data_IF_079097197133
#
_entry.id   IF_079097197133
#
_cell.length_a   1.000
_cell.length_b   1.000
_cell.length_c   1.000
_cell.angle_alpha   90.00
_cell.angle_beta   90.00
_cell.angle_gamma   90.00
#
_symmetry.space_group_name_H-M   'P 1'
#
loop_
_entity.id
_entity.type
_entity.pdbx_description
1 polymer ?
#
# COMPACT_ATOMS: atom_id res chain seq x y z
N UNK A 1 2.48 -11.53 12.85
CA UNK A 1 3.11 -10.97 11.24
C UNK A 1 3.59 -9.93 11.79
N UNK A 2 4.06 -8.99 11.12
CA UNK A 2 4.84 -7.73 11.15
C UNK A 2 3.69 -6.70 10.63
N UNK A 3 2.20 -6.96 9.95
CA UNK A 3 1.57 -6.61 9.38
C UNK A 3 0.62 -5.96 10.85
N UNK A 4 0.54 -6.68 11.71
CA UNK A 4 -0.47 -6.35 12.93
C UNK A 4 0.43 -5.43 14.04
N UNK A 5 1.67 -5.08 13.60
CA UNK A 5 2.25 -4.03 14.56
C UNK A 5 2.33 -2.85 13.39
N UNK A 6 1.63 -2.70 12.57
CA UNK A 6 0.95 -1.47 12.02
C UNK A 6 0.22 -0.55 12.11
N UNK A 7 0.69 0.26 12.41
CA UNK A 7 -0.36 1.60 12.62
C UNK A 7 -0.63 2.82 11.37
N UNK A 8 -1.75 3.68 11.21
CA UNK A 8 -1.98 4.27 10.88
C UNK A 8 -0.63 5.54 10.71
N UNK A 9 -0.34 6.19 9.25
CA UNK A 9 0.87 6.49 9.51
C UNK A 9 1.80 6.03 9.81
N UNK A 10 2.42 4.89 9.67
CA UNK A 10 3.96 4.12 9.55
C UNK A 10 4.27 4.27 8.10
N UNK A 11 5.32 4.59 7.81
CA UNK A 11 5.69 4.10 6.44
C UNK A 11 6.12 2.95 5.73
N UNK A 12 5.62 3.06 4.51
CA UNK A 12 5.86 1.58 3.99
C UNK A 12 6.35 2.03 2.54
N UNK A 13 6.77 0.31 1.75
CA UNK A 13 7.36 0.83 0.58
C UNK A 13 6.77 -0.65 -0.42
N UNK A 14 6.52 -0.64 -1.83
CA UNK A 14 6.36 -1.13 -2.83
C UNK A 14 6.83 -2.17 -3.08
N UNK A 15 6.71 -3.67 -2.70
CA UNK A 15 7.60 -4.77 -2.36
C UNK A 15 7.70 -5.08 -4.58
N UNK A 16 7.19 -4.83 -5.23
CA UNK A 16 7.10 -4.50 -6.67
C UNK A 16 5.82 -3.65 -6.92
N UNK A 17 6.09 -3.72 -8.27
CA UNK A 17 5.30 -2.59 -9.23
C UNK A 17 3.23 -2.90 -8.38
N UNK A 18 3.01 -2.11 -8.34
CA UNK A 18 1.60 -2.61 -7.91
C UNK A 18 0.63 -1.44 -9.27
N UNK A 19 0.04 -2.56 -9.76
CA UNK A 19 -1.10 -1.88 -11.17
C UNK A 19 -2.48 -2.39 -10.44
N UNK A 20 -2.91 -0.98 -10.68
CA UNK A 20 -4.86 -1.62 -10.86
C UNK A 20 -5.38 -2.87 -11.71
N UNK A 21 -6.05 -3.72 -10.57
CA UNK A 21 -6.33 -4.93 -11.25
C UNK A 21 -7.69 -4.86 -11.89
N UNK A 22 -8.18 -3.58 -11.74
CA UNK A 22 -9.70 -3.05 -12.18
C UNK A 22 -10.29 -3.15 -10.86
N UNK A 23 -9.91 -2.76 -9.80
CA UNK A 23 -10.75 -2.52 -8.78
C UNK A 23 -10.88 -1.26 -8.26
N UNK A 24 -10.15 -0.84 -8.59
CA UNK A 24 -9.88 1.01 -8.65
C UNK A 24 -10.10 1.93 -9.67
N UNK A 25 -11.54 2.28 -8.55
CA UNK A 25 -12.70 3.47 -9.84
C UNK A 25 -11.84 4.53 -10.53
N UNK A 26 -11.73 5.08 -11.32
CA UNK A 26 -10.56 6.16 -12.15
C UNK A 26 -9.40 5.81 -12.89
N UNK A 27 -9.20 4.91 -12.60
CA UNK A 27 -7.70 4.41 -12.96
C UNK A 27 -8.07 3.44 -14.20
N UNK A 28 -7.37 3.53 -15.55
CA UNK A 28 -7.57 2.16 -16.12
C UNK A 28 -7.10 1.26 -15.34
N UNK A 29 -7.46 -0.16 -16.03
CA UNK A 29 -6.87 -1.48 -15.54
C UNK A 29 -5.43 -1.42 -16.01
N UNK A 30 -4.68 -2.12 -15.61
CA UNK A 30 -3.06 -2.30 -15.90
C UNK A 30 -1.92 -0.95 -15.12
N UNK A 31 -2.58 0.44 -14.89
CA UNK A 31 -2.27 1.04 -14.26
C UNK A 31 -1.44 1.37 -13.28
N UNK A 32 -0.58 1.73 -13.56
CA UNK A 32 0.72 1.94 -12.57
C UNK A 32 -0.10 2.83 -11.18
N UNK A 33 -0.36 1.89 -10.14
CA UNK A 33 -0.45 2.93 -8.79
C UNK A 33 0.77 3.10 -7.87
N UNK A 34 1.91 2.49 -8.03
CA UNK A 34 3.20 2.26 -7.27
C UNK A 34 4.17 1.65 -8.42
N UNK A 35 5.21 2.38 -8.48
CA UNK A 35 6.74 1.14 -8.28
C UNK A 35 7.27 0.59 -7.86
N UNK A 36 7.91 -0.16 -8.09
CA UNK A 36 8.78 -0.98 -6.91
C UNK A 36 9.68 0.40 -6.08
N UNK A 37 9.66 -0.32 -4.73
CA UNK A 37 10.59 0.80 -3.56
C UNK A 37 9.76 2.22 -4.04
N UNK A 38 8.26 2.53 -4.21
CA UNK A 38 7.74 3.90 -3.96
C UNK A 38 7.37 4.12 -2.55
N UNK A 39 7.29 4.95 -1.84
CA UNK A 39 7.23 5.20 -0.36
C UNK A 39 5.80 5.37 -0.23
N UNK A 40 4.74 4.73 0.14
CA UNK A 40 3.52 5.06 1.01
C UNK A 40 3.58 5.31 2.69
N UNK A 41 2.18 5.18 2.82
CA UNK A 41 1.63 6.10 3.83
C UNK A 41 0.48 4.89 4.41
N UNK A 42 0.43 4.18 5.52
CA UNK A 42 -0.50 3.19 6.02
C UNK A 42 -1.94 4.19 6.40
N UNK A 43 -2.76 4.16 5.65
CA UNK A 43 -4.10 4.88 5.92
C UNK A 43 -5.06 4.08 7.37
N UNK A 44 -4.89 2.97 6.78
CA UNK A 44 -5.10 1.56 8.09
C UNK A 44 -4.96 0.12 7.74
N UNK A 45 -5.62 -0.76 8.50
CA UNK A 45 -5.58 -1.89 8.47
C UNK A 45 -6.82 -2.74 8.60
N UNK A 46 -7.71 -4.18 7.67
CA UNK A 46 -8.44 -4.70 7.85
C UNK A 46 -8.50 -6.02 7.30
N UNK A 47 -9.94 -6.12 7.09
CA UNK A 47 -9.66 -7.87 6.98
C UNK A 47 -11.12 -7.73 5.71
N UNK A 48 -10.84 -8.67 4.50
CA UNK A 48 -11.46 -8.69 3.61
C UNK A 48 -13.12 -9.59 4.16
N UNK A 49 -14.26 -9.03 3.70
CA UNK A 49 -15.54 -9.19 4.60
C UNK A 49 -15.78 -10.35 4.37
N UNK A 50 -15.61 -11.24 3.45
CA UNK A 50 -15.40 -12.37 2.75
C UNK A 50 -15.13 -13.63 2.99
N UNK A 51 -13.74 -13.15 3.71
CA UNK A 51 -12.47 -14.32 4.57
C UNK A 51 -11.66 -13.23 5.13
N UNK A 52 -12.28 -13.09 6.63
CA UNK A 52 -11.46 -12.50 7.49
C UNK A 52 -10.12 -12.65 8.14
N UNK A 53 -10.01 -13.56 7.81
CA UNK A 53 -8.31 -14.57 7.82
C UNK A 53 -7.74 -13.92 7.28
N UNK A 54 -7.87 -13.20 5.84
CA UNK A 54 -7.11 -12.41 5.02
C UNK A 54 -7.07 -10.84 5.44
N UNK A 55 -5.81 -10.35 5.95
CA UNK A 55 -5.77 -9.01 5.81
C UNK A 55 -5.36 -8.31 4.58
N UNK A 56 -5.92 -7.44 4.93
CA UNK A 56 -5.34 -6.39 3.76
C UNK A 56 -4.87 -4.67 4.35
N UNK A 57 -3.95 -3.91 3.85
CA UNK A 57 -2.98 -3.40 4.30
C UNK A 57 -3.92 -1.91 3.24
N UNK A 58 -4.41 -0.83 3.64
CA UNK A 58 -4.50 0.16 3.10
C UNK A 58 -4.03 1.19 3.07
N UNK A 59 -2.88 1.45 2.08
CA UNK A 59 -1.63 2.62 1.71
C UNK A 59 -2.07 3.54 0.55
N UNK A 60 -1.69 4.75 1.28
CA UNK A 60 -1.68 5.30 -0.23
C UNK A 60 -0.12 6.01 -0.44
N UNK A 61 0.39 5.83 -1.59
CA UNK A 61 1.92 5.92 -2.39
C UNK A 61 1.91 7.34 -2.55
N UNK A 62 3.00 8.08 -2.57
CA UNK A 62 3.69 8.83 -3.13
C UNK A 62 3.68 9.03 -4.93
N UNK A 63 3.00 10.42 -4.98
CA UNK A 63 2.79 10.14 -6.73
C UNK A 63 3.36 10.43 -7.37
N UNK A 64 5.10 11.25 -6.69
CA UNK A 64 5.99 11.60 -7.58
C UNK A 64 6.32 12.72 -8.35
N UNK A 65 4.91 13.55 -8.56
CA UNK A 65 4.42 14.83 -8.89
C UNK A 65 4.74 16.04 -8.21
N UNK A 66 4.62 16.04 -6.32
CA UNK A 66 5.08 16.75 -5.45
C UNK A 66 5.57 16.49 -4.41
N UNK A 67 6.37 17.07 -3.53
CA UNK A 67 6.78 16.37 -2.66
C UNK A 67 5.52 15.89 -1.30
N UNK A 68 5.44 15.09 -1.56
CA UNK A 68 4.24 15.01 0.20
C UNK A 68 2.77 14.97 -0.94
N UNK A 69 2.91 15.05 -1.99
CA UNK A 69 1.66 14.23 -2.83
C UNK A 69 0.99 12.70 -2.70
N UNK A 70 0.18 12.45 -1.93
CA UNK A 70 -0.31 10.97 -1.90
C UNK A 70 -1.51 10.64 -2.95
N UNK A 71 -1.42 9.85 -3.62
CA UNK A 71 -2.21 9.12 -4.53
C UNK A 71 -3.34 8.83 -3.93
N UNK A 72 -4.53 8.11 -4.63
CA UNK A 72 -5.78 7.12 -3.87
C UNK A 72 -5.36 6.45 -2.90
N UNK A 73 -6.26 6.01 -1.70
CA UNK A 73 -5.86 4.79 -1.50
C UNK A 73 -6.39 3.26 -2.03
N UNK A 74 -5.40 2.83 -1.66
CA UNK A 74 -5.15 1.27 -2.27
C UNK A 74 -5.23 0.37 -1.34
N UNK A 75 -6.14 -0.98 -1.31
CA UNK A 75 -5.69 -1.84 -0.47
C UNK A 75 -4.95 -2.86 -1.36
N UNK A 76 -3.94 -2.82 -0.50
CA UNK A 76 -2.96 -3.95 -0.53
C UNK A 76 -2.24 -5.45 0.02
N UNK A 77 -1.98 -6.18 -0.93
CA UNK A 77 -2.05 -7.53 0.28
C UNK A 77 -0.36 -6.96 0.89
N UNK A 78 -0.30 -8.01 2.34
CA UNK A 78 0.90 -7.93 2.94
C UNK A 78 1.84 -8.00 2.16
N UNK A 79 1.68 -9.20 1.28
CA UNK A 79 3.29 -9.75 0.68
C UNK A 79 3.61 -8.82 -0.61
N UNK A 80 3.10 -7.70 -1.01
CA UNK A 80 3.06 -6.49 -2.09
C UNK A 80 3.46 -5.31 -1.02
N UNK A 81 4.06 -5.26 -0.13
CA UNK A 81 4.89 -4.33 0.68
C UNK A 81 5.80 -4.76 1.92
N UNK A 82 6.57 -3.82 2.04
CA UNK A 82 7.87 -4.13 2.70
C UNK A 82 7.95 -3.20 3.54
N UNK A 83 8.46 -2.96 4.66
CA UNK A 83 9.37 -2.18 5.86
C UNK A 83 10.74 -2.19 5.40
N UNK A 84 11.88 -1.47 4.86
CA UNK A 84 13.09 -1.58 4.84
C UNK A 84 14.08 -1.50 6.46
N UNK A 85 14.95 -2.75 6.55
CA UNK A 85 15.34 -3.23 7.90
C UNK A 85 16.23 -1.90 8.29
N UNK A 86 16.01 -0.57 7.68
CA UNK A 86 16.85 0.46 8.61
C UNK A 86 16.17 1.46 9.04
N UNK A 87 14.70 1.27 9.03
CA UNK A 87 13.53 2.21 9.61
C UNK A 87 12.95 1.15 11.25
N UNK A 88 13.42 0.39 11.25
CA UNK A 88 13.54 -0.47 12.59
C UNK A 88 14.29 -0.07 13.50
N UNK A 89 13.90 1.28 14.79
CA UNK A 89 14.77 1.51 15.36
C UNK A 89 13.99 1.05 16.81
#
# INVERSE_FOLDING_TARGET
MLIDTLAPGDIIYAANNITNDGSLPGLPEEAVIAEKDQRGVIINTGHLEDQPDKVLVLVRFETGVKPGELGPAVACWPDELYIPDHVIN
#
